data_IF_492049374865
#
_entry.id   IF_492049374865
#
_cell.length_a   1.000
_cell.length_b   1.000
_cell.length_c   1.000
_cell.angle_alpha   90.00
_cell.angle_beta   90.00
_cell.angle_gamma   90.00
#
_symmetry.space_group_name_H-M   'P 1'
#
loop_
_entity.id
_entity.type
_entity.pdbx_description
1 polymer ?
#
# COMPACT_ATOMS: atom_id res chain seq x y z
N UNK A 1 -23.35 11.70 6.47
CA UNK A 1 -22.28 11.98 6.03
C UNK A 1 -21.17 12.06 6.88
N UNK A 2 -21.28 12.77 8.04
CA UNK A 2 -20.23 12.91 8.92
C UNK A 2 -19.93 11.33 9.53
N UNK A 3 -20.56 10.26 9.71
CA UNK A 3 -20.42 8.70 10.37
C UNK A 3 -19.15 8.20 9.40
N UNK A 4 -20.01 8.15 8.04
CA UNK A 4 -19.28 7.46 7.00
C UNK A 4 -17.83 8.33 7.06
N UNK A 5 -17.41 9.38 6.65
CA UNK A 5 -16.13 9.87 6.55
C UNK A 5 -15.35 9.87 7.49
N UNK A 6 -16.07 9.51 9.34
CA UNK A 6 -14.98 9.07 10.13
C UNK A 6 -15.03 7.82 10.02
N UNK A 7 -15.73 6.53 9.36
CA UNK A 7 -15.75 5.53 9.11
C UNK A 7 -14.25 5.20 7.99
N UNK A 8 -14.20 6.08 7.22
CA UNK A 8 -13.57 5.89 6.02
C UNK A 8 -12.17 6.46 6.45
N UNK A 9 -12.02 7.76 7.01
CA UNK A 9 -11.03 7.82 8.07
C UNK A 9 -10.11 7.18 9.11
N UNK A 10 -10.88 6.29 9.59
CA UNK A 10 -10.47 5.02 10.72
C UNK A 10 -10.08 4.24 9.81
N UNK A 11 -10.59 3.95 9.07
CA UNK A 11 -10.27 2.68 7.80
C UNK A 11 -8.47 2.76 6.85
N UNK A 12 -8.52 4.14 6.60
CA UNK A 12 -7.22 4.87 5.97
C UNK A 12 -6.21 4.97 6.88
N UNK A 13 -6.60 5.89 8.15
CA UNK A 13 -6.15 5.32 9.34
C UNK A 13 -5.01 4.09 9.49
N UNK A 14 -5.53 2.80 9.36
CA UNK A 14 -5.15 1.57 9.93
C UNK A 14 -4.53 0.74 8.37
N UNK A 15 -5.07 1.65 7.21
CA UNK A 15 -4.13 1.08 6.18
C UNK A 15 -2.63 1.92 6.26
N UNK A 16 -3.01 3.08 6.72
CA UNK A 16 -1.63 3.54 6.45
C UNK A 16 -0.01 3.33 7.15
N UNK A 17 -0.87 3.45 8.84
CA UNK A 17 0.01 2.56 9.84
C UNK A 17 0.66 1.19 9.18
N UNK A 18 -0.45 0.09 8.48
CA UNK A 18 -0.19 -0.73 7.78
C UNK A 18 1.09 -0.65 7.30
N UNK A 19 0.86 -0.17 5.99
CA UNK A 19 1.78 0.13 5.52
C UNK A 19 2.78 0.80 5.24
N UNK A 20 3.18 1.84 6.64
CA UNK A 20 4.66 2.33 6.78
C UNK A 20 5.30 0.80 7.46
N UNK A 21 4.59 0.52 8.07
CA UNK A 21 5.26 -1.19 9.14
C UNK A 21 5.90 -1.86 8.07
N UNK A 22 4.93 -2.52 6.91
CA UNK A 22 5.13 -4.12 6.40
C UNK A 22 6.19 -3.28 5.57
N UNK A 23 6.28 -2.07 4.84
CA UNK A 23 7.20 -1.87 3.96
C UNK A 23 8.47 -1.81 4.67
N UNK A 24 8.64 -1.35 5.85
CA UNK A 24 9.86 -1.44 6.68
C UNK A 24 10.42 -3.22 6.94
N UNK A 25 9.32 -3.66 7.43
CA UNK A 25 9.99 -5.23 8.11
C UNK A 25 9.19 -6.49 7.27
N UNK A 26 8.38 -6.29 6.59
CA UNK A 26 7.60 -7.33 5.51
C UNK A 26 6.56 -7.79 6.24
N UNK A 27 5.15 -8.43 5.49
CA UNK A 27 4.08 -9.00 5.74
C UNK A 27 4.07 -9.67 6.66
N UNK A 28 4.76 -10.53 7.12
CA UNK A 28 4.49 -12.13 8.14
C UNK A 28 5.59 -11.01 9.25
N UNK A 29 6.62 -10.42 9.01
CA UNK A 29 6.90 -10.12 11.13
C UNK A 29 6.03 -8.52 11.63
N UNK A 30 5.22 -8.63 10.71
CA UNK A 30 4.20 -7.24 11.56
C UNK A 30 2.76 -7.93 11.88
N UNK A 31 3.34 -7.74 13.26
CA UNK A 31 2.08 -8.55 14.52
C UNK A 31 0.79 -7.39 14.24
N UNK A 32 -0.58 -7.68 14.51
CA UNK A 32 -1.68 -7.25 14.83
C UNK A 32 -1.28 -6.00 16.10
N UNK A 33 -1.31 -6.45 17.11
CA UNK A 33 -0.76 -5.63 18.16
C UNK A 33 -0.17 -4.53 17.85
N UNK A 34 1.42 -4.44 16.60
CA UNK A 34 1.61 -3.40 16.21
C UNK A 34 0.95 -2.20 15.45
N UNK A 35 0.22 -2.86 14.52
CA UNK A 35 -0.41 -2.20 13.88
C UNK A 35 -1.72 -1.30 14.74
N UNK A 36 -2.15 -2.33 15.43
CA UNK A 36 -3.07 -1.29 16.81
C UNK A 36 -2.52 -0.18 17.36
N UNK A 37 -1.13 -0.25 17.57
CA UNK A 37 -0.54 0.33 18.55
C UNK A 37 0.12 1.74 17.25
N UNK A 38 -0.16 1.68 16.61
CA UNK A 38 0.98 2.62 15.44
C UNK A 38 -0.50 3.49 14.78
N UNK A 39 -1.88 2.97 14.84
CA UNK A 39 -2.61 3.35 14.05
C UNK A 39 -3.39 4.26 15.28
N UNK A 40 -3.02 3.73 16.33
CA UNK A 40 -4.16 4.09 17.69
C UNK A 40 -5.10 3.55 17.41
N UNK A 41 -5.68 2.75 16.96
CA UNK A 41 -7.14 2.07 16.96
C UNK A 41 -7.17 0.78 17.24
N UNK A 42 -8.48 1.19 18.42
CA UNK A 42 -9.22 -0.22 18.97
C UNK A 42 -8.79 -1.54 18.26
N UNK A 43 -8.66 -2.78 18.72
CA UNK A 43 -9.07 -3.98 18.62
C UNK A 43 -10.20 -4.50 17.67
N UNK A 44 -11.22 -4.17 18.23
CA UNK A 44 -12.46 -4.35 17.70
C UNK A 44 -12.78 -3.38 16.32
N UNK A 45 -12.19 -1.99 16.14
CA UNK A 45 -12.35 -1.34 15.40
C UNK A 45 -12.02 -1.64 14.28
N UNK A 46 -10.26 -2.53 14.23
CA UNK A 46 -10.00 -3.39 13.52
C UNK A 46 -10.98 -4.63 12.75
N UNK A 47 -11.33 -5.14 13.43
CA UNK A 47 -12.10 -6.56 12.85
C UNK A 47 -13.68 -5.83 12.30
N UNK A 48 -13.88 -4.62 12.75
CA UNK A 48 -14.83 -4.19 11.91
C UNK A 48 -14.63 -3.78 10.57
N UNK A 49 -13.15 -3.29 10.14
CA UNK A 49 -13.08 -2.83 8.84
C UNK A 49 -12.38 -4.38 7.92
N UNK A 50 -11.88 -5.14 8.66
CA UNK A 50 -10.96 -6.17 8.47
C UNK A 50 -10.92 -7.58 9.38
N UNK A 51 -11.58 -8.18 8.72
CA UNK A 51 -12.11 -9.56 9.18
C UNK A 51 -10.62 -10.34 9.75
N UNK A 52 -9.47 -10.52 8.86
CA UNK A 52 -8.29 -10.73 9.35
C UNK A 52 -6.97 -10.31 8.98
N UNK A 53 -5.95 -10.81 9.30
CA UNK A 53 -4.49 -9.68 8.92
C UNK A 53 -4.84 -10.08 7.19
N UNK A 54 -5.06 -11.36 6.97
CA UNK A 54 -4.94 -11.15 5.35
C UNK A 54 -5.62 -10.44 4.67
N UNK A 55 -7.28 -10.89 5.50
CA UNK A 55 -8.26 -9.71 4.79
C UNK A 55 -7.40 -8.06 4.67
N UNK A 56 -6.59 -7.62 5.70
CA UNK A 56 -6.07 -6.80 5.60
C UNK A 56 -5.07 -6.00 4.65
N UNK A 57 -4.08 -7.03 4.31
CA UNK A 57 -3.25 -7.14 3.68
C UNK A 57 -4.05 -7.08 2.07
N UNK A 58 -4.60 -7.92 1.96
CA UNK A 58 -5.62 -8.18 0.05
C UNK A 58 -5.85 -6.14 0.32
N UNK A 59 -6.44 -5.98 1.06
CA UNK A 59 -6.69 -4.30 0.93
C UNK A 59 -5.80 -3.31 1.15
N UNK A 60 -4.54 -3.70 1.27
CA UNK A 60 -3.37 -2.72 1.53
C UNK A 60 -2.93 -2.83 0.30
N UNK A 61 -2.76 -4.13 -0.22
CA UNK A 61 -2.36 -4.37 -1.95
C UNK A 61 -3.40 -3.53 -3.00
N UNK A 62 -4.64 -3.87 -2.40
CA UNK A 62 -5.46 -3.20 -3.33
C UNK A 62 -5.56 -1.90 -3.75
N UNK A 63 -5.46 -1.26 -2.19
CA UNK A 63 -5.05 0.19 -2.21
C UNK A 63 -3.95 1.11 -2.93
N UNK A 64 -3.05 -0.43 -2.85
CA UNK A 64 -1.54 0.37 -3.27
C UNK A 64 -1.51 0.33 -4.54
N UNK A 65 -1.95 -0.61 -5.41
CA UNK A 65 -1.99 -0.92 -6.72
C UNK A 65 -2.91 0.24 -7.57
N UNK A 66 -4.36 0.00 -7.26
CA UNK A 66 -5.26 1.33 -7.36
C UNK A 66 -4.23 3.15 -7.47
N UNK A 67 -3.78 2.91 -6.29
CA UNK A 67 -2.94 4.31 -6.19
C UNK A 67 -1.63 4.10 -7.27
N UNK A 68 -1.30 3.09 -7.50
CA UNK A 68 0.14 3.15 -8.91
C UNK A 68 -0.79 3.29 -9.66
N UNK A 69 -1.78 2.51 -10.25
CA UNK A 69 -2.06 2.65 -11.91
C UNK A 69 -2.93 4.04 -11.80
N UNK A 70 -3.38 4.37 -10.98
CA UNK A 70 -4.42 6.00 -11.03
C UNK A 70 -2.77 6.97 -11.54
N UNK A 71 -1.89 6.92 -10.70
CA UNK A 71 -0.09 7.50 -11.20
C UNK A 71 -0.17 7.75 -12.41
N UNK A 72 0.11 6.31 -12.89
CA UNK A 72 0.48 5.97 -14.11
C UNK A 72 -0.53 6.47 -15.30
N UNK A 73 -1.83 6.55 -15.12
CA UNK A 73 -3.23 7.01 -15.97
C UNK A 73 -2.78 8.49 -15.98
N UNK A 74 -2.48 8.78 -15.43
CA UNK A 74 -2.30 10.53 -14.68
C UNK A 74 -0.96 11.10 -15.81
N UNK A 75 0.17 9.73 -15.57
CA UNK A 75 1.57 10.20 -16.85
C UNK A 75 1.16 10.58 -17.99
N UNK A 76 0.27 9.19 -18.09
CA UNK A 76 -0.44 8.69 -19.76
C UNK A 76 -0.81 9.55 -20.24
N UNK A 77 -2.07 10.39 -19.45
CA UNK A 77 -3.17 11.30 -19.67
C UNK A 77 -2.49 12.61 -20.37
N UNK A 78 -1.16 12.67 -19.70
CA UNK A 78 -0.73 14.03 -19.85
C UNK A 78 -0.04 14.32 -20.71
N UNK A 79 0.16 15.80 -21.77
CA UNK A 79 0.60 15.85 -22.81
C UNK A 79 1.94 15.74 -23.00
N UNK A 80 2.73 15.47 -23.54
CA UNK A 80 4.30 15.27 -24.48
C UNK A 80 4.29 13.41 -25.39
N UNK A 81 4.99 13.17 -25.44
CA UNK A 81 4.98 12.17 -26.56
C UNK A 81 5.16 10.83 -25.41
N UNK A 82 4.98 9.79 -26.18
CA UNK A 82 5.09 8.42 -24.97
C UNK A 82 7.01 8.32 -24.76
N UNK A 83 7.49 8.72 -25.49
CA UNK A 83 8.95 8.98 -25.34
C UNK A 83 9.15 9.41 -23.76
N UNK A 84 8.83 10.93 -23.52
CA UNK A 84 8.43 11.88 -22.74
C UNK A 84 8.08 11.53 -21.58
N UNK A 85 6.96 10.72 -22.10
CA UNK A 85 6.18 10.01 -20.66
C UNK A 85 7.16 8.84 -20.17
N UNK A 86 7.22 7.95 -20.75
CA UNK A 86 8.61 7.04 -20.04
C UNK A 86 9.60 7.22 -19.93
N UNK A 87 10.53 8.46 -20.07
CA UNK A 87 11.44 8.77 -19.23
C UNK A 87 11.15 9.56 -17.82
N UNK A 88 9.73 10.39 -17.86
CA UNK A 88 9.42 10.56 -16.93
C UNK A 88 9.15 9.75 -15.91
N UNK A 89 8.40 8.74 -16.48
CA UNK A 89 8.52 7.27 -15.55
C UNK A 89 10.08 6.89 -14.56
N UNK A 90 10.67 6.40 -15.48
CA UNK A 90 11.90 5.92 -15.18
C UNK A 90 12.95 6.65 -14.30
N UNK A 91 12.05 8.24 -14.83
CA UNK A 91 13.68 9.18 -13.99
C UNK A 91 12.93 9.42 -12.90
N UNK A 92 11.73 9.32 -12.56
CA UNK A 92 10.54 8.89 -10.88
C UNK A 92 11.19 7.75 -10.17
N UNK A 93 11.90 7.06 -10.98
CA UNK A 93 12.17 5.99 -10.19
C UNK A 93 13.75 6.11 -9.90
N UNK A 94 14.44 6.42 -10.34
CA UNK A 94 15.76 7.08 -10.47
C UNK A 94 16.59 8.09 -9.73
N UNK A 95 15.42 9.11 -9.71
CA UNK A 95 15.53 10.36 -8.90
C UNK A 95 15.41 10.22 -6.82
N UNK A 96 15.50 8.56 -6.82
CA UNK A 96 15.06 8.15 -5.36
C UNK A 96 16.00 6.95 -5.34
N UNK A 97 16.44 6.80 -6.08
CA UNK A 97 17.74 5.09 -5.45
C UNK A 97 18.57 5.14 -4.32
N UNK A 98 18.87 6.72 -4.22
CA UNK A 98 19.77 6.75 -2.69
C UNK A 98 19.29 6.94 -1.54
N UNK A 99 17.67 7.23 -1.15
CA UNK A 99 17.08 7.45 -0.31
C UNK A 99 15.60 6.56 0.36
N UNK A 100 15.01 7.06 0.36
CA UNK A 100 13.05 6.74 0.49
C UNK A 100 12.60 6.72 -0.51
N UNK A 101 13.31 6.30 -1.97
CA UNK A 101 12.75 6.09 -3.12
C UNK A 101 11.46 5.24 -3.38
N UNK A 102 10.90 5.46 -4.25
CA UNK A 102 10.20 4.58 -5.54
C UNK A 102 10.42 3.21 -4.80
N UNK A 103 11.36 2.45 -5.77
CA UNK A 103 12.22 1.13 -5.49
C UNK A 103 12.03 0.59 -4.01
N UNK A 104 12.14 1.45 -2.44
CA UNK A 104 12.65 0.96 -1.48
C UNK A 104 10.72 1.68 -0.79
N UNK A 105 9.99 2.07 -1.39
CA UNK A 105 8.53 2.27 -0.77
C UNK A 105 7.87 1.12 -1.71
N UNK A 106 8.09 0.77 -2.68
CA UNK A 106 7.53 -0.13 -3.79
C UNK A 106 6.86 -1.73 -3.03
N UNK A 107 5.92 -1.23 -3.06
CA UNK A 107 5.50 -2.72 -2.00
C UNK A 107 5.49 -4.06 -3.17
N UNK A 108 5.53 -3.85 -4.23
CA UNK A 108 5.92 -5.07 -5.16
C UNK A 108 6.77 -5.60 -4.89
N UNK A 109 7.90 -5.02 -4.98
CA UNK A 109 9.23 -5.42 -4.88
C UNK A 109 9.21 -6.01 -3.59
N UNK A 110 8.98 -5.23 -2.41
CA UNK A 110 9.31 -5.55 -1.74
C UNK A 110 8.86 -6.79 -1.03
N UNK A 111 7.55 -7.36 -1.11
CA UNK A 111 6.66 -8.08 -0.88
C UNK A 111 6.32 -9.09 -1.92
N UNK A 112 6.08 -8.90 -3.07
CA UNK A 112 5.87 -9.71 -4.08
C UNK A 112 6.33 -11.09 -4.11
N UNK A 113 7.08 -11.35 -3.16
CA UNK A 113 7.87 -12.81 -3.34
C UNK A 113 7.27 -13.24 -2.24
N UNK A 114 7.25 -13.10 -1.06
CA UNK A 114 6.78 -13.23 0.33
C UNK A 114 5.20 -13.16 0.48
N UNK A 115 4.38 -12.54 -0.11
CA UNK A 115 2.89 -12.53 -0.24
C UNK A 115 2.47 -13.60 -1.22
N UNK A 116 3.15 -13.68 -2.17
CA UNK A 116 2.88 -14.87 -3.05
C UNK A 116 2.99 -16.25 -2.12
N UNK A 117 3.58 -16.51 -1.56
CA UNK A 117 4.12 -17.83 -0.71
C UNK A 117 2.79 -17.89 0.61
N UNK A 118 2.50 -16.62 0.89
CA UNK A 118 1.84 -16.76 2.21
C UNK A 118 0.33 -16.54 1.90
N UNK A 119 -0.17 -15.96 0.45
CA UNK A 119 -2.07 -16.00 0.57
C UNK A 119 -1.90 -15.93 -0.89
N UNK A 120 -3.19 -16.76 -1.50
CA UNK A 120 -3.59 -17.27 -3.10
C UNK A 120 -4.07 -15.51 -3.56
N UNK A 121 -5.07 -15.23 -2.48
CA UNK A 121 -5.58 -14.57 -2.68
C UNK A 121 -4.69 -13.10 -2.90
N UNK A 122 -3.88 -13.10 -2.18
CA UNK A 122 -2.54 -11.88 -1.94
C UNK A 122 -2.05 -11.83 -3.20
N UNK A 123 -1.71 -13.11 -3.68
CA UNK A 123 -0.58 -12.90 -5.03
C UNK A 123 -1.15 -12.73 -6.29
N UNK A 124 -3.05 -13.25 -6.22
CA UNK A 124 -3.86 -12.65 -7.82
C UNK A 124 -4.05 -11.19 -7.35
N UNK A 125 -3.72 -10.27 -6.81
CA UNK A 125 -3.71 -8.91 -6.50
C UNK A 125 -2.48 -8.44 -7.61
#
# INVERSE_FOLDING_TARGET
>A
MTEQKKSDQTRQKILTAGRSLISKHGFGAVGLARILKESDVPKGSFYYYFPSKDAFGQALLHDYVADYLARIDTLCSGAGSAHDKLTAFWSAWLAHADSEGIANQCLVVKLGAEVADLSDEMRRI
#
